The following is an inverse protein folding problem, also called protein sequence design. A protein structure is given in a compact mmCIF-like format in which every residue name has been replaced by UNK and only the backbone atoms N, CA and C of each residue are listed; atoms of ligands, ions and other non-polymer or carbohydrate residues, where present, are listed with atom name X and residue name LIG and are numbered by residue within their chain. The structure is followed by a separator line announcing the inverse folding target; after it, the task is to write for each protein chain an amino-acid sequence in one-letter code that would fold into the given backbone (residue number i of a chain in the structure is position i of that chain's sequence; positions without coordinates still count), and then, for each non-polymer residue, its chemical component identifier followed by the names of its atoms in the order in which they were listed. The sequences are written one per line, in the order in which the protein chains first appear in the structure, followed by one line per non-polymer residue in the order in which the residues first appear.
data_IF_368722717774
#
_entry.id   IF_368722717774
#
_cell.length_a   1.000
_cell.length_b   1.000
_cell.length_c   1.000
_cell.angle_alpha   90.00
_cell.angle_beta   90.00
_cell.angle_gamma   90.00
#
_symmetry.space_group_name_H-M   'P 1'
#
loop_
_entity.id
_entity.type
_entity.pdbx_description
1 polymer ?
#
# COMPACT_ATOMS: atom_id res chain seq x y z
N UNK A 1 -57.42 43.68 -1.40
CA UNK A 1 -57.71 41.53 -1.08
C UNK A 1 -57.05 41.42 -2.75
N UNK A 2 -56.44 40.42 -2.84
CA UNK A 2 -55.52 39.83 -2.18
C UNK A 2 -54.15 39.83 -2.93
N UNK A 3 -52.14 39.77 -2.55
CA UNK A 3 -51.49 39.38 -3.76
C UNK A 3 -51.07 38.18 -3.03
N UNK A 4 -51.02 37.18 -3.79
CA UNK A 4 -50.41 36.02 -3.47
C UNK A 4 -49.51 36.28 -4.17
N UNK A 5 -48.02 36.35 -3.45
CA UNK A 5 -46.84 35.94 -3.75
C UNK A 5 -46.38 34.30 -3.80
N UNK A 6 -46.40 33.82 -4.97
CA UNK A 6 -45.66 32.41 -5.10
C UNK A 6 -44.09 32.56 -5.07
N UNK A 7 -43.49 32.28 -3.68
CA UNK A 7 -42.31 31.94 -3.96
C UNK A 7 -41.87 30.83 -3.97
N UNK A 8 -40.82 30.35 -5.41
CA UNK A 8 -40.10 29.16 -6.20
C UNK A 8 -39.09 28.96 -4.95
N UNK A 9 -39.65 27.88 -4.02
CA UNK A 9 -38.10 27.08 -3.51
C UNK A 9 -37.32 26.26 -4.88
N UNK A 10 -36.60 26.28 -4.93
CA UNK A 10 -35.78 25.57 -6.13
C UNK A 10 -34.33 24.99 -5.00
N UNK A 11 -34.85 24.23 -4.71
CA UNK A 11 -34.02 22.49 -3.84
C UNK A 11 -33.08 22.27 -5.26
N UNK A 12 -32.19 22.90 -5.14
CA UNK A 12 -30.81 22.16 -5.69
C UNK A 12 -30.58 20.58 -4.79
N UNK A 13 -31.27 19.58 -5.52
CA UNK A 13 -30.51 18.35 -4.90
C UNK A 13 -29.50 18.06 -5.63
N UNK A 14 -28.38 18.51 -4.33
CA UNK A 14 -27.31 18.12 -4.75
C UNK A 14 -27.17 16.74 -4.69
N UNK A 15 -28.11 15.69 -5.30
CA UNK A 15 -27.08 14.17 -5.67
C UNK A 15 -25.80 14.24 -5.90
N UNK A 16 -25.26 14.23 -4.61
CA UNK A 16 -23.49 13.57 -4.46
C UNK A 16 -23.72 12.24 -5.05
N UNK A 17 -23.45 12.30 -6.33
CA UNK A 17 -23.30 10.64 -7.02
C UNK A 17 -22.12 10.38 -6.14
N UNK A 18 -21.99 9.70 -4.91
CA UNK A 18 -20.60 9.14 -4.47
C UNK A 18 -20.61 7.81 -5.78
N UNK A 19 -19.42 8.15 -6.23
CA UNK A 19 -19.06 7.16 -7.03
C UNK A 19 -18.29 6.04 -6.14
N UNK A 20 -19.16 4.84 -6.65
CA UNK A 20 -18.56 3.43 -5.76
C UNK A 20 -17.24 3.60 -6.08
N UNK A 21 -16.21 2.96 -5.03
CA UNK A 21 -15.10 2.72 -4.82
C UNK A 21 -15.00 1.33 -5.27
N UNK A 22 -14.25 0.69 -6.17
CA UNK A 22 -14.14 -1.03 -6.20
C UNK A 22 -12.85 -1.33 -6.18
N UNK A 23 -12.33 -2.18 -5.95
CA UNK A 23 -11.21 -3.37 -6.02
C UNK A 23 -10.89 -4.54 -5.82
N UNK A 24 -10.46 -5.28 -6.61
CA UNK A 24 -10.36 -6.53 -6.73
C UNK A 24 -8.32 -6.88 -7.29
N UNK A 25 -8.19 -8.35 -6.66
CA UNK A 25 -7.02 -8.89 -6.94
C UNK A 25 -7.06 -9.40 -8.34
N UNK A 26 -6.24 -9.64 -8.90
CA UNK A 26 -5.84 -9.86 -10.69
C UNK A 26 -5.35 -11.40 -10.58
N UNK A 27 -6.15 -12.05 -11.78
CA UNK A 27 -5.20 -13.30 -11.75
C UNK A 27 -4.41 -13.23 -12.46
N UNK A 28 -4.00 -14.19 -13.19
CA UNK A 28 -2.49 -14.07 -14.03
C UNK A 28 -2.90 -14.13 -15.24
N UNK A 29 -4.31 -14.74 -16.05
CA UNK A 29 -4.88 -14.58 -17.29
C UNK A 29 -4.77 -12.80 -17.45
N UNK A 30 -5.45 -12.10 -16.18
CA UNK A 30 -5.71 -11.05 -16.28
C UNK A 30 -4.41 -9.90 -16.37
N UNK A 31 -3.49 -10.71 -15.59
CA UNK A 31 -1.83 -9.81 -15.70
C UNK A 31 -1.60 -9.83 -17.22
N UNK A 32 -1.15 -11.07 -17.64
CA UNK A 32 -0.61 -11.84 -18.87
C UNK A 32 -1.93 -10.55 -20.41
N UNK A 33 -2.83 -10.49 -20.36
CA UNK A 33 -4.02 -9.59 -21.09
C UNK A 33 -3.62 -8.18 -20.85
N UNK A 34 -3.58 -7.40 -20.01
CA UNK A 34 -3.07 -6.26 -19.37
C UNK A 34 -1.88 -5.94 -19.84
N UNK A 35 -1.50 -7.05 -19.97
CA UNK A 35 0.64 -6.69 -20.33
C UNK A 35 1.43 -6.15 -18.69
N UNK A 36 0.94 -6.56 -17.63
CA UNK A 36 1.47 -5.75 -16.66
C UNK A 36 2.95 -6.16 -16.14
N UNK A 37 3.38 -7.38 -17.18
CA UNK A 37 4.58 -7.92 -16.67
C UNK A 37 5.21 -6.93 -17.52
N UNK A 38 4.84 -6.33 -18.43
CA UNK A 38 6.25 -5.38 -19.50
C UNK A 38 6.52 -4.45 -18.93
N UNK A 39 5.69 -4.18 -17.09
CA UNK A 39 5.90 -3.14 -16.52
C UNK A 39 6.75 -2.99 -15.17
N UNK A 40 7.30 -4.27 -15.01
CA UNK A 40 7.91 -4.45 -13.72
C UNK A 40 9.46 -5.10 -14.15
N UNK A 41 10.26 -4.69 -13.18
CA UNK A 41 11.85 -5.20 -13.51
C UNK A 41 11.78 -6.73 -12.64
N UNK A 42 10.73 -6.99 -11.94
CA UNK A 42 10.69 -8.21 -11.47
C UNK A 42 8.97 -9.31 -11.68
N UNK A 43 9.14 -10.41 -11.09
CA UNK A 43 8.16 -11.56 -11.58
C UNK A 43 6.99 -10.54 -10.37
N UNK A 44 5.70 -10.33 -10.89
CA UNK A 44 4.80 -10.07 -10.40
C UNK A 44 4.08 -11.25 -9.05
N UNK A 45 4.45 -10.98 -8.26
CA UNK A 45 3.86 -11.79 -7.04
C UNK A 45 2.43 -11.16 -6.36
N UNK A 46 1.83 -10.39 -6.91
CA UNK A 46 0.33 -9.60 -6.55
C UNK A 46 -0.02 -8.61 -6.99
N UNK A 47 -0.81 -8.45 -8.45
CA UNK A 47 -1.61 -7.15 -8.31
C UNK A 47 -3.35 -6.62 -8.31
N UNK A 48 -3.49 -5.77 -7.99
CA UNK A 48 -4.91 -5.29 -8.00
C UNK A 48 -5.18 -4.31 -9.14
N UNK A 49 -6.52 -4.30 -9.26
CA UNK A 49 -7.39 -3.10 -9.55
C UNK A 49 -7.77 -2.69 -8.92
N UNK A 50 -8.40 -1.41 -9.05
CA UNK A 50 -9.14 -0.38 -8.07
C UNK A 50 -9.50 1.01 -8.86
N UNK A 51 -10.74 1.33 -8.57
CA UNK A 51 -11.49 2.25 -9.05
C UNK A 51 -12.07 3.04 -8.21
N UNK A 52 -11.62 4.33 -8.04
CA UNK A 52 -11.78 5.39 -7.67
C UNK A 52 -11.89 6.79 -8.50
N UNK A 53 -12.50 8.24 -7.30
CA UNK A 53 -13.26 8.90 -8.33
C UNK A 53 -11.99 10.02 -9.22
N UNK A 54 -10.49 9.20 -9.25
CA UNK A 54 -9.50 9.54 -10.25
C UNK A 54 -9.37 8.81 -11.38
N UNK A 55 -9.87 7.54 -11.70
CA UNK A 55 -10.19 6.50 -12.76
C UNK A 55 -9.98 5.10 -12.20
N UNK A 56 -9.40 3.97 -13.28
CA UNK A 56 -9.17 2.65 -12.69
C UNK A 56 -7.82 2.60 -13.20
N UNK A 57 -6.96 1.95 -11.74
CA UNK A 57 -5.81 1.85 -11.38
C UNK A 57 -5.71 0.43 -11.26
N UNK A 58 -4.12 0.01 -11.60
CA UNK A 58 -3.24 -1.43 -10.91
C UNK A 58 -2.38 -0.80 -10.25
N UNK A 59 -2.46 -1.50 -9.31
CA UNK A 59 -1.43 -1.80 -8.05
C UNK A 59 -0.49 -2.82 -8.45
N UNK A 60 0.66 -3.20 -8.93
CA UNK A 60 1.53 -4.12 -8.85
C UNK A 60 2.60 -4.62 -7.89
N UNK A 61 2.92 -5.49 -7.27
CA UNK A 61 3.62 -5.91 -6.36
C UNK A 61 4.44 -6.84 -6.63
N UNK A 62 5.85 -6.37 -6.99
CA UNK A 62 6.68 -7.46 -7.52
C UNK A 62 8.28 -7.64 -6.68
N UNK A 63 8.96 -8.92 -6.97
CA UNK A 63 9.38 -9.33 -5.61
C UNK A 63 10.62 -9.86 -6.83
N UNK A 64 12.04 -9.87 -6.28
CA UNK A 64 13.22 -10.39 -7.61
C UNK A 64 13.61 -11.88 -7.52
N UNK A 65 12.58 -12.83 -6.62
CA UNK A 65 13.19 -14.35 -6.85
C UNK A 65 14.52 -14.45 -6.92
N UNK A 66 15.64 -14.10 -6.30
CA UNK A 66 16.69 -13.95 -6.82
C UNK A 66 17.38 -16.11 -6.09
N UNK A 67 17.29 -16.70 -7.26
CA UNK A 67 17.86 -17.35 -6.95
C UNK A 67 19.30 -18.00 -6.10
N UNK A 68 19.07 -18.38 -5.13
CA UNK A 68 19.83 -19.39 -3.89
C UNK A 68 19.87 -20.99 -3.87
N UNK A 69 19.45 -21.49 -4.47
CA UNK A 69 19.67 -23.08 -4.63
C UNK A 69 18.85 -23.65 -6.18
N UNK A 70 19.13 -24.94 -6.43
CA UNK A 70 17.99 -24.87 -7.67
C UNK A 70 16.70 -25.16 -7.27
N UNK A 71 16.07 -25.41 -5.97
CA UNK A 71 15.18 -25.03 -5.26
C UNK A 71 13.94 -23.88 -4.84
N UNK A 72 15.12 -23.13 -4.80
CA UNK A 72 15.24 -22.03 -3.21
C UNK A 72 15.99 -20.70 -4.03
N UNK A 73 14.77 -19.46 -3.59
CA UNK A 73 14.98 -18.56 -4.18
C UNK A 73 14.55 -17.45 -2.90
N UNK A 74 15.49 -16.63 -2.72
CA UNK A 74 14.99 -15.52 -1.57
C UNK A 74 14.78 -13.93 -2.42
N UNK A 75 14.33 -13.46 -2.09
CA UNK A 75 13.94 -11.54 -2.44
C UNK A 75 15.09 -10.82 -1.97
N UNK A 76 15.93 -10.06 -2.76
CA UNK A 76 17.02 -9.28 -2.58
C UNK A 76 16.63 -7.87 -2.64
N UNK A 77 15.34 -7.36 -3.25
CA UNK A 77 14.37 -6.33 -3.73
C UNK A 77 12.85 -6.47 -4.31
N UNK A 78 12.53 -5.46 -3.98
CA UNK A 78 10.61 -5.56 -4.42
C UNK A 78 10.58 -4.11 -4.66
N UNK A 79 9.47 -3.91 -5.48
CA UNK A 79 8.92 -2.96 -6.18
C UNK A 79 7.62 -3.02 -6.31
N UNK A 80 6.89 -2.05 -6.05
CA UNK A 80 5.69 -1.09 -5.86
C UNK A 80 4.97 -0.47 -7.35
N UNK A 81 4.62 -0.97 -7.86
CA UNK A 81 3.98 0.39 -9.12
C UNK A 81 2.64 0.79 -9.06
N UNK A 82 2.56 2.09 -9.34
CA UNK A 82 0.69 2.03 -9.11
C UNK A 82 0.97 2.77 -10.29
N UNK A 83 -0.17 2.24 -11.51
CA UNK A 83 -0.51 3.61 -12.80
C UNK A 83 -2.16 2.97 -13.04
N UNK A 84 -1.86 3.60 -14.46
CA UNK A 84 -2.91 3.36 -15.18
C UNK A 84 -2.98 2.53 -16.57
N UNK A 85 -3.95 1.45 -16.96
CA UNK A 85 -3.78 1.45 -18.49
C UNK A 85 -4.54 1.89 -19.72
N UNK A 86 -4.08 2.32 -19.99
CA UNK A 86 -4.26 3.25 -20.94
C UNK A 86 -3.99 2.62 -22.65
N UNK A 87 -5.40 3.20 -23.45
CA UNK A 87 -5.45 2.52 -24.91
C UNK A 87 -3.76 3.00 -25.33
N UNK A 88 -2.96 3.86 -24.63
CA UNK A 88 -1.55 4.11 -25.22
C UNK A 88 -0.58 3.19 -24.39
N UNK A 89 -1.55 2.68 -23.29
CA UNK A 89 -0.19 1.55 -22.70
C UNK A 89 -0.48 1.93 -21.15
N UNK A 90 0.34 1.55 -20.31
CA UNK A 90 0.75 1.68 -19.05
C UNK A 90 1.12 3.21 -18.95
N UNK A 91 0.69 4.36 -18.20
CA UNK A 91 1.01 5.04 -17.29
C UNK A 91 1.69 4.88 -15.70
N UNK A 92 2.60 4.94 -15.70
CA UNK A 92 3.29 4.85 -14.11
C UNK A 92 2.72 6.35 -13.42
N UNK A 93 2.13 6.22 -12.05
CA UNK A 93 1.10 7.44 -11.23
C UNK A 93 2.54 7.41 -10.46
N UNK A 94 3.08 6.10 -9.70
CA UNK A 94 4.07 6.43 -9.00
C UNK A 94 5.03 4.76 -8.77
N UNK A 95 5.77 5.03 -7.80
CA UNK A 95 6.33 3.23 -8.02
C UNK A 95 7.55 3.67 -6.74
N UNK A 96 7.73 2.86 -6.09
CA UNK A 96 8.07 2.31 -4.68
C UNK A 96 9.21 0.78 -5.01
N UNK A 97 10.43 1.65 -4.52
CA UNK A 97 11.54 0.03 -4.61
C UNK A 97 12.01 0.29 -3.15
N UNK A 98 12.37 -1.11 -2.74
CA UNK A 98 13.27 -1.04 -1.67
C UNK A 98 14.26 -2.73 -1.74
N UNK A 99 15.14 -2.52 -0.68
CA UNK A 99 16.22 -3.73 -1.27
C UNK A 99 16.86 -3.97 0.58
N UNK A 100 16.92 -5.07 0.50
CA UNK A 100 17.99 -5.67 1.96
C UNK A 100 18.41 -4.52 2.30
N UNK A 101 19.06 -4.26 3.74
CA UNK A 101 19.90 -3.17 4.39
C UNK A 101 21.06 -4.38 4.70
N UNK A 102 21.85 -3.69 4.43
CA UNK A 102 23.35 -3.75 5.79
C UNK A 102 23.17 -3.64 7.06
N UNK A 103 22.86 -4.82 7.73
CA UNK A 103 22.17 -4.78 9.46
C UNK A 103 22.81 -6.27 9.65
N UNK A 104 22.81 -5.93 11.20
CA UNK A 104 23.18 -6.84 12.00
C UNK A 104 22.05 -7.27 12.92
N UNK A 105 21.37 -8.98 12.72
CA UNK A 105 22.16 -10.05 12.25
C UNK A 105 21.97 -9.33 10.45
N UNK A 106 22.07 -10.28 10.11
CA UNK A 106 22.21 -9.91 8.35
C UNK A 106 20.70 -9.93 8.09
N UNK A 107 19.89 -9.37 7.00
CA UNK A 107 18.79 -9.67 6.40
C UNK A 107 19.30 -10.47 5.06
N UNK A 108 18.13 -11.32 4.65
CA UNK A 108 18.59 -12.50 3.92
C UNK A 108 17.12 -12.04 2.49
N UNK A 109 16.10 -11.78 3.19
CA UNK A 109 14.51 -12.12 2.54
C UNK A 109 13.74 -10.26 2.73
N UNK A 110 13.56 -10.46 1.34
CA UNK A 110 12.56 -9.13 1.79
C UNK A 110 11.24 -9.08 0.87
N UNK A 111 9.65 -9.16 1.50
CA UNK A 111 8.82 -9.74 0.62
C UNK A 111 7.48 -8.77 1.36
N UNK A 112 6.37 -8.56 0.42
CA UNK A 112 5.18 -8.28 0.46
C UNK A 112 4.21 -8.77 1.36
N UNK A 113 3.71 -8.69 2.43
CA UNK A 113 2.99 -9.18 3.37
C UNK A 113 1.63 -8.99 2.87
N UNK A 114 1.25 -9.35 1.30
CA UNK A 114 -0.20 -8.93 0.94
C UNK A 114 -1.10 -9.04 1.81
N UNK A 115 -1.55 -9.63 2.89
CA UNK A 115 -2.60 -9.95 3.98
C UNK A 115 -2.44 -8.88 4.58
N UNK A 116 -1.72 -7.55 4.91
CA UNK A 116 -2.18 -6.47 5.36
C UNK A 116 -1.83 -5.54 4.52
N UNK A 117 -1.90 -5.79 2.71
CA UNK A 117 -1.77 -5.07 2.00
C UNK A 117 -3.37 -4.36 1.35
N UNK A 118 -3.53 -3.28 1.28
CA UNK A 118 -5.31 -2.60 0.92
C UNK A 118 -5.43 -1.79 -0.27
N UNK A 119 -6.22 -1.75 -1.00
CA UNK A 119 -6.67 -0.79 -1.56
C UNK A 119 -8.29 -0.37 -0.94
N UNK A 120 -8.57 0.65 -0.19
CA UNK A 120 -10.16 1.51 -0.07
C UNK A 120 -9.78 2.54 0.19
N UNK A 121 -10.92 3.38 0.14
CA UNK A 121 -11.15 4.72 0.11
C UNK A 121 -11.41 4.97 2.21
N UNK A 122 -9.99 4.93 2.63
CA UNK A 122 -10.45 5.05 4.05
C UNK A 122 -10.87 6.45 4.76
N UNK A 123 -10.82 7.38 3.85
CA UNK A 123 -11.46 8.36 5.09
C UNK A 123 -13.16 8.83 4.05
N UNK A 124 -13.21 8.44 3.06
CA UNK A 124 -14.90 8.72 2.35
C UNK A 124 -14.74 9.64 1.10
N UNK A 125 -13.44 9.73 0.76
CA UNK A 125 -13.52 11.30 -0.05
C UNK A 125 -13.70 10.76 -1.01
N UNK A 126 -13.45 9.57 -1.76
CA UNK A 126 -14.05 8.73 -3.18
C UNK A 126 -13.03 8.29 -3.38
N UNK A 127 -11.39 9.11 -3.28
CA UNK A 127 -10.53 8.51 -3.58
C UNK A 127 -9.91 7.28 -2.99
N UNK A 128 -8.91 6.39 -3.55
CA UNK A 128 -8.35 4.82 -2.90
C UNK A 128 -7.26 5.53 -2.16
N UNK A 129 -7.11 4.70 -1.07
CA UNK A 129 -5.90 5.20 -0.13
C UNK A 129 -4.64 3.47 -0.34
N UNK A 130 -4.10 3.37 -1.05
CA UNK A 130 -2.82 2.35 -0.84
C UNK A 130 -2.38 1.60 0.28
N UNK A 131 -2.94 1.02 0.43
CA UNK A 131 -1.63 0.41 2.21
C UNK A 131 -0.77 -0.81 1.71
N UNK A 132 0.18 -1.04 1.58
CA UNK A 132 1.04 -1.57 1.24
C UNK A 132 2.40 -1.70 2.75
N UNK A 133 2.25 -3.12 2.31
CA UNK A 133 2.89 -3.56 3.65
C UNK A 133 4.12 -4.69 3.15
N UNK A 134 5.52 -4.42 3.67
CA UNK A 134 6.79 -5.85 3.51
C UNK A 134 7.02 -5.74 4.53
N UNK A 135 8.08 -6.42 5.01
CA UNK A 135 8.78 -6.81 5.89
C UNK A 135 10.27 -7.37 5.30
N UNK A 136 11.22 -7.83 6.29
CA UNK A 136 12.02 -8.55 6.15
C UNK A 136 12.66 -9.15 7.24
N UNK A 137 13.59 -10.13 7.25
CA UNK A 137 14.21 -11.08 7.54
C UNK A 137 15.57 -11.27 7.41
N UNK A 138 16.20 -11.82 8.86
CA UNK A 138 17.63 -12.05 9.42
C UNK A 138 18.26 -13.66 8.59
N UNK A 139 19.36 -13.88 9.02
CA UNK A 139 19.81 -15.56 9.00
C UNK A 139 19.20 -16.30 9.85
N UNK A 140 18.94 -15.79 10.58
CA UNK A 140 18.11 -16.28 12.04
C UNK A 140 16.75 -16.76 11.76
N UNK A 141 16.30 -15.87 10.66
CA UNK A 141 14.52 -15.91 10.03
C UNK A 141 13.91 -15.41 11.13
N UNK A 142 14.24 -14.32 11.83
CA UNK A 142 13.67 -13.72 12.53
C UNK A 142 13.15 -12.25 12.08
N UNK A 143 12.00 -11.36 12.36
CA UNK A 143 11.60 -10.57 11.54
C UNK A 143 12.72 -9.25 11.62
N UNK A 144 13.04 -8.41 10.93
CA UNK A 144 13.96 -7.40 11.37
C UNK A 144 13.42 -5.62 10.64
N UNK A 145 12.91 -5.89 9.47
CA UNK A 145 12.17 -4.60 9.05
C UNK A 145 11.01 -4.91 8.78
N UNK A 146 9.89 -3.95 9.36
CA UNK A 146 8.69 -4.57 8.61
C UNK A 146 8.23 -2.24 8.39
N UNK A 147 7.48 -1.57 7.24
CA UNK A 147 7.52 -0.98 6.44
C UNK A 147 5.68 -0.75 6.23
N UNK A 148 5.22 -0.06 6.57
CA UNK A 148 3.73 0.60 6.16
C UNK A 148 3.98 1.69 5.46
N UNK A 149 3.46 1.43 4.18
CA UNK A 149 3.77 2.61 3.09
C UNK A 149 1.83 2.94 2.75
N UNK A 150 1.67 4.36 3.17
CA UNK A 150 0.55 5.20 2.13
C UNK A 150 1.01 6.08 1.22
N UNK A 151 -0.21 6.04 -0.02
CA UNK A 151 0.38 7.48 -0.72
C UNK A 151 -0.91 7.86 -0.89
N UNK A 152 -1.17 9.27 0.13
CA UNK A 152 -2.55 9.88 -0.14
C UNK A 152 -2.04 11.45 -0.44
N UNK A 153 -2.96 12.08 -1.09
CA UNK A 153 -2.84 13.39 -2.15
C UNK A 153 -1.06 13.36 -3.10
N UNK A 154 -0.96 12.09 -3.53
CA UNK A 154 0.20 11.72 -4.16
C UNK A 154 1.51 12.06 -3.68
N UNK A 155 1.30 11.93 -2.02
CA UNK A 155 2.90 12.15 -1.47
C UNK A 155 2.48 10.85 -0.71
N UNK A 156 3.81 10.33 -0.65
CA UNK A 156 3.97 8.74 0.14
C UNK A 156 4.23 9.02 1.94
N UNK A 157 3.66 8.34 2.88
CA UNK A 157 3.48 8.10 3.94
C UNK A 157 4.45 6.62 4.69
N UNK A 158 5.10 6.69 5.64
CA UNK A 158 5.79 5.68 5.82
C UNK A 158 5.80 5.56 6.76
N UNK A 159 5.70 4.00 8.03
CA UNK A 159 6.16 3.75 8.99
C UNK A 159 7.32 2.96 9.25
N UNK A 160 8.49 3.44 9.39
CA UNK A 160 9.67 2.48 9.42
C UNK A 160 9.80 2.23 10.83
N UNK A 161 9.79 0.77 10.59
CA UNK A 161 9.99 -0.10 11.81
C UNK A 161 11.12 -1.10 11.89
N UNK A 162 11.91 -1.24 13.46
CA UNK A 162 12.97 -2.02 13.04
C UNK A 162 12.89 -2.68 14.74
N UNK A 163 13.00 -4.17 14.22
CA UNK A 163 12.85 -5.17 15.42
C UNK A 163 14.00 -5.86 15.94
N UNK A 164 14.20 -6.05 17.03
CA UNK A 164 14.86 -6.47 17.98
C UNK A 164 14.82 -6.88 19.57
N UNK A 165 15.74 -7.68 20.33
CA UNK A 165 15.56 -8.29 21.29
C UNK A 165 15.53 -6.91 22.16
N UNK A 166 16.88 -6.16 21.95
CA UNK A 166 16.99 -5.15 23.08
C UNK A 166 16.19 -3.80 22.22
N UNK A 167 16.12 -2.88 23.53
CA UNK A 167 14.91 -1.80 23.63
C UNK A 167 16.31 -0.61 22.44
N UNK A 168 17.38 -0.75 22.52
CA UNK A 168 18.29 0.23 22.19
C UNK A 168 18.62 -0.05 20.87
N UNK A 169 18.39 -1.12 20.05
CA UNK A 169 18.49 -1.25 18.66
C UNK A 169 16.66 -1.46 18.27
N UNK A 170 15.52 -0.99 18.92
CA UNK A 170 14.35 -0.98 18.05
C UNK A 170 14.16 0.28 17.71
N UNK A 171 13.61 0.50 16.90
CA UNK A 171 13.03 2.38 16.42
C UNK A 171 11.30 1.34 15.47
N UNK A 172 10.93 2.74 16.02
CA UNK A 172 9.36 2.84 15.03
C UNK A 172 9.25 4.21 14.87
N UNK A 173 9.75 4.76 13.47
CA UNK A 173 9.25 5.86 12.70
C UNK A 173 8.63 6.05 12.14
N UNK A 174 7.68 7.23 12.37
CA UNK A 174 6.24 7.83 11.20
C UNK A 174 7.27 9.01 10.89
N UNK A 175 6.52 8.59 9.61
CA UNK A 175 7.00 10.10 8.10
C UNK A 175 7.06 11.87 9.03
N UNK A 176 7.97 12.51 8.53
CA UNK A 176 7.74 13.36 9.04
C UNK A 176 6.63 14.12 9.22
N UNK A 177 5.77 14.10 7.95
CA UNK A 177 4.70 14.70 7.73
C UNK A 177 3.46 14.04 8.30
N UNK A 178 3.60 12.90 9.19
CA UNK A 178 2.73 11.82 9.53
C UNK A 178 1.32 12.71 9.93
N UNK A 179 1.13 14.31 11.22
CA UNK A 179 0.57 14.43 11.26
C UNK A 179 -0.63 15.30 9.85
N UNK A 180 -0.27 15.51 9.20
CA UNK A 180 -0.80 15.71 7.85
C UNK A 180 -1.41 14.92 7.24
N UNK A 181 -1.80 13.63 7.56
CA UNK A 181 -2.93 12.23 7.13
C UNK A 181 -3.91 12.80 7.90
N UNK A 182 -4.64 12.46 7.00
CA UNK A 182 -6.48 12.50 7.62
C UNK A 182 -6.39 11.77 8.77
N UNK A 183 -7.45 11.66 9.89
CA UNK A 183 -7.26 11.19 11.52
C UNK A 183 -7.94 9.72 10.86
N UNK A 184 -9.24 9.34 10.38
CA UNK A 184 -9.59 7.57 9.60
C UNK A 184 -8.09 7.35 9.35
N UNK A 185 -7.55 7.67 8.61
CA UNK A 185 -6.32 7.25 7.63
C UNK A 185 -5.26 6.42 9.02
N UNK A 186 -4.99 7.74 9.93
CA UNK A 186 -3.87 7.33 11.06
C UNK A 186 -4.15 6.20 12.04
N UNK A 187 -5.88 6.29 12.26
CA UNK A 187 -7.14 5.49 12.65
C UNK A 187 -6.23 4.19 12.30
N UNK A 188 -7.09 3.71 11.12
CA UNK A 188 -6.78 2.83 10.05
C UNK A 188 -5.40 2.16 10.23
N UNK A 189 -4.24 2.85 9.59
CA UNK A 189 -2.62 2.34 10.19
C UNK A 189 -2.48 1.97 11.50
N UNK A 190 -3.27 2.49 12.58
CA UNK A 190 -2.67 2.19 13.92
C UNK A 190 -3.46 1.33 14.38
N UNK A 191 -4.71 0.87 14.01
CA UNK A 191 -5.03 -0.68 13.90
C UNK A 191 -4.38 -1.64 13.04
N UNK A 192 -3.88 -1.47 12.06
CA UNK A 192 -3.10 -2.31 11.17
C UNK A 192 -1.93 -2.59 11.98
N UNK A 193 -1.12 -2.09 12.39
CA UNK A 193 -0.11 -1.87 12.98
C UNK A 193 -0.55 -2.58 14.35
N UNK A 194 -1.29 -2.86 15.46
CA UNK A 194 -1.84 -3.12 16.50
C UNK A 194 -2.02 -4.72 15.68
N UNK A 195 -2.46 -5.29 14.54
CA UNK A 195 -3.06 -6.50 14.18
C UNK A 195 -1.86 -6.82 13.63
N UNK A 196 -0.73 -6.19 13.02
CA UNK A 196 0.64 -7.07 13.04
C UNK A 196 1.20 -7.40 14.21
N UNK A 197 1.35 -6.86 15.19
CA UNK A 197 1.91 -7.01 16.40
C UNK A 197 1.32 -7.95 16.90
N UNK A 198 0.03 -8.53 16.81
CA UNK A 198 -0.75 -9.80 17.42
C UNK A 198 -0.49 -11.34 16.55
N UNK A 199 -0.57 -10.58 14.83
CA UNK A 199 -0.63 -11.72 14.38
C UNK A 199 1.14 -12.08 13.93
N UNK A 200 1.98 -11.33 14.28
CA UNK A 200 3.55 -11.93 13.83
C UNK A 200 4.19 -11.88 15.29
N UNK A 201 3.66 -11.63 16.22
CA UNK A 201 4.08 -11.58 17.42
C UNK A 201 5.45 -10.40 17.40
N UNK A 202 5.21 -9.65 17.03
CA UNK A 202 6.11 -8.40 16.98
C UNK A 202 5.52 -6.92 17.64
N UNK A 203 7.05 -6.17 18.24
CA UNK A 203 6.21 -5.06 19.16
C UNK A 203 5.96 -3.63 18.12
N UNK A 204 6.42 -3.60 17.47
CA UNK A 204 6.16 -2.42 15.92
C UNK A 204 5.78 -1.28 17.37
N UNK A 205 7.03 -0.58 17.91
CA UNK A 205 7.10 0.33 19.23
C UNK A 205 8.61 0.84 19.31
N UNK A 206 8.58 1.96 19.38
CA UNK A 206 9.96 2.66 20.00
C UNK A 206 10.39 1.45 21.21
N UNK A 207 11.77 1.34 21.36
CA UNK A 207 12.00 0.85 22.75
C UNK A 207 11.96 1.01 23.60
#
# INVERSE_FOLDING_TARGET
MKKITTLLFLIYSLSAFSQKTESYKLDKEQIVQRELDKLADFPIYKAFEYKDKGGVYDLILTENQKVISKKDTLNTKIQAICGRNDHGGFLEKWKINDLLEDSVPKETNIWFWTKYCSTKDLDGDGYIEPIIVYGTRTEDDEIKRVKIITIYNNKKYVIRAVECDLDDCRSFKKDQNWNSLPQKIKTYIDQLTAKIRKEQNLLLKDG
#
